data_IF_007725268107
#
_entry.id   IF_007725268107
#
_cell.length_a   1.000
_cell.length_b   1.000
_cell.length_c   1.000
_cell.angle_alpha   90.00
_cell.angle_beta   90.00
_cell.angle_gamma   90.00
#
_symmetry.space_group_name_H-M   'P 1'
#
loop_
_entity.id
_entity.type
_entity.pdbx_description
1 polymer ?
#
# COMPACT_ATOMS: atom_id res chain seq x y z
N UNK A 1 -13.48 1.13 6.56
CA UNK A 1 -15.13 0.17 5.86
C UNK A 1 -14.14 -0.88 5.60
N UNK A 2 -13.48 -1.02 5.00
CA UNK A 2 -12.69 -2.29 4.09
C UNK A 2 -12.07 -3.21 4.95
N UNK A 3 -12.23 -4.34 5.45
CA UNK A 3 -11.78 -5.35 6.13
C UNK A 3 -10.84 -6.98 5.03
N UNK A 4 -11.24 -6.92 4.13
CA UNK A 4 -11.09 -7.70 3.29
C UNK A 4 -11.09 -7.68 1.64
N UNK A 5 -10.23 -7.88 1.64
CA UNK A 5 -9.44 -7.74 -0.29
C UNK A 5 -8.64 -8.88 -0.65
N UNK A 6 -9.78 -9.20 -2.18
CA UNK A 6 -8.94 -10.25 -2.69
C UNK A 6 -8.38 -9.92 -3.95
N UNK A 7 -7.59 -10.64 -3.95
CA UNK A 7 -6.84 -10.78 -5.81
C UNK A 7 -6.37 -11.91 -6.52
N UNK A 8 -6.88 -11.97 -7.53
CA UNK A 8 -6.85 -13.35 -7.78
C UNK A 8 -6.25 -13.33 -9.13
N UNK A 9 -5.09 -13.95 -9.94
CA UNK A 9 -4.86 -14.41 -10.97
C UNK A 9 -5.29 -15.51 -11.80
N UNK A 10 -6.01 -15.15 -13.03
CA UNK A 10 -7.28 -16.13 -13.07
C UNK A 10 -6.19 -16.84 -14.40
N UNK A 11 -6.84 -17.58 -14.70
CA UNK A 11 -6.42 -18.68 -15.54
C UNK A 11 -6.06 -17.74 -17.12
N UNK A 12 -6.66 -17.22 -17.57
CA UNK A 12 -6.06 -16.14 -18.82
C UNK A 12 -5.28 -15.14 -18.56
N UNK A 13 -4.86 -15.19 -17.48
CA UNK A 13 -3.34 -14.07 -17.05
C UNK A 13 -4.42 -12.73 -16.83
N UNK A 14 -5.74 -12.89 -16.47
CA UNK A 14 -6.71 -11.37 -16.11
C UNK A 14 -6.42 -11.45 -14.65
N UNK A 15 -6.39 -9.83 -13.92
CA UNK A 15 -6.48 -9.66 -12.57
C UNK A 15 -8.28 -9.44 -12.40
N UNK A 16 -8.09 -10.08 -10.94
CA UNK A 16 -9.51 -9.56 -10.54
C UNK A 16 -9.08 -9.09 -9.29
N UNK A 17 -9.65 -7.65 -8.78
CA UNK A 17 -9.37 -7.44 -7.18
C UNK A 17 -10.57 -7.35 -6.78
N UNK A 18 -11.13 -7.40 -5.40
CA UNK A 18 -12.44 -7.59 -5.11
C UNK A 18 -11.97 -7.28 -3.50
N UNK A 19 -12.66 -6.13 -3.27
CA UNK A 19 -13.08 -5.87 -2.00
C UNK A 19 -14.59 -6.08 -1.39
N UNK A 20 -14.78 -5.72 -0.04
CA UNK A 20 -15.95 -5.14 0.65
C UNK A 20 -15.72 -4.06 1.36
N UNK A 21 -15.39 -2.93 0.40
CA UNK A 21 -15.24 -1.48 1.15
C UNK A 21 -17.06 -0.47 0.77
N UNK A 22 -16.95 0.15 0.45
CA UNK A 22 -18.46 1.31 0.16
C UNK A 22 -18.63 0.83 -1.18
N UNK A 23 -18.39 0.47 -1.75
CA UNK A 23 -18.37 0.59 -3.30
C UNK A 23 -18.25 1.84 -4.43
N UNK A 24 -17.92 1.53 -5.46
CA UNK A 24 -17.61 3.39 -6.10
C UNK A 24 -18.75 3.54 -6.24
N UNK A 25 -19.14 4.74 -5.87
CA UNK A 25 -20.79 5.78 -6.62
C UNK A 25 -20.91 5.01 -8.08
N UNK A 26 -22.59 4.44 -8.23
CA UNK A 26 -22.68 4.50 -9.44
C UNK A 26 -23.88 5.74 -10.11
N UNK A 27 -24.54 6.75 -8.85
CA UNK A 27 -25.28 7.56 -9.52
C UNK A 27 -24.75 8.73 -10.36
N UNK A 28 -25.68 9.16 -11.12
CA UNK A 28 -25.80 9.98 -12.29
C UNK A 28 -25.03 11.20 -11.81
N UNK A 29 -23.51 11.68 -12.53
CA UNK A 29 -23.14 13.08 -12.29
C UNK A 29 -23.09 13.87 -13.24
N UNK A 30 -23.87 14.87 -12.60
CA UNK A 30 -25.01 16.43 -14.06
C UNK A 30 -23.28 16.76 -14.72
N UNK A 31 -22.68 16.98 -13.72
CA UNK A 31 -21.02 18.02 -14.55
C UNK A 31 -20.92 17.06 -15.86
N UNK A 32 -20.11 15.80 -15.91
CA UNK A 32 -20.09 14.96 -16.22
C UNK A 32 -20.64 14.47 -17.77
N UNK A 33 -22.19 14.30 -16.93
CA UNK A 33 -23.00 14.06 -18.00
C UNK A 33 -23.26 12.16 -18.28
N UNK A 34 -22.22 11.86 -17.47
CA UNK A 34 -22.47 10.40 -17.21
C UNK A 34 -22.36 9.77 -15.92
N UNK A 35 -22.92 8.25 -15.58
CA UNK A 35 -22.26 8.02 -13.93
C UNK A 35 -20.93 8.13 -13.45
N UNK A 36 -20.96 8.37 -12.04
CA UNK A 36 -19.56 8.37 -11.04
C UNK A 36 -18.88 7.45 -11.34
N UNK A 37 -19.53 6.18 -11.90
CA UNK A 37 -18.53 4.85 -11.82
C UNK A 37 -18.21 5.09 -13.45
N UNK A 38 -18.23 5.54 -14.51
CA UNK A 38 -17.26 6.02 -15.78
C UNK A 38 -16.87 7.19 -15.74
N UNK A 39 -17.16 8.18 -14.55
CA UNK A 39 -16.39 9.15 -14.65
C UNK A 39 -15.06 8.89 -14.02
N UNK A 40 -14.81 7.67 -12.60
CA UNK A 40 -13.89 7.32 -11.86
C UNK A 40 -12.98 6.47 -12.89
N UNK A 41 -13.30 6.03 -13.72
CA UNK A 41 -12.95 5.28 -14.82
C UNK A 41 -12.08 5.52 -16.23
N UNK A 42 -12.57 6.66 -16.12
CA UNK A 42 -12.41 7.43 -17.73
C UNK A 42 -11.87 8.95 -17.56
N UNK A 43 -12.19 9.38 -16.72
CA UNK A 43 -11.49 11.71 -16.35
C UNK A 43 -10.68 10.78 -15.35
N UNK A 44 -9.44 11.45 -16.31
CA UNK A 44 -8.18 11.94 -15.53
C UNK A 44 -8.57 12.86 -13.88
N UNK A 45 -8.00 12.38 -13.14
CA UNK A 45 -8.29 13.71 -11.71
C UNK A 45 -9.48 13.63 -11.48
N UNK A 46 -10.34 12.54 -11.48
CA UNK A 46 -11.51 11.94 -11.15
C UNK A 46 -11.53 11.51 -9.78
N UNK A 47 -12.69 11.68 -8.69
CA UNK A 47 -12.47 10.36 -8.24
C UNK A 47 -12.82 10.85 -6.46
N UNK A 48 -13.61 10.44 -5.56
CA UNK A 48 -13.86 10.92 -4.25
C UNK A 48 -12.56 11.18 -3.06
N UNK A 49 -11.37 10.75 -3.78
CA UNK A 49 -10.16 11.20 -3.13
C UNK A 49 -9.79 12.67 -3.32
N UNK A 50 -10.71 13.06 -3.69
CA UNK A 50 -10.70 14.76 -4.12
C UNK A 50 -11.68 15.81 -3.23
N UNK A 51 -12.28 15.14 -2.73
CA UNK A 51 -13.31 15.18 -1.34
C UNK A 51 -12.85 15.24 -0.08
N UNK A 52 -12.14 15.59 0.32
CA UNK A 52 -11.29 16.51 1.61
C UNK A 52 -12.23 15.52 2.79
N UNK A 53 -13.54 15.52 2.58
CA UNK A 53 -14.66 14.99 3.46
C UNK A 53 -14.57 13.03 3.37
N UNK A 54 -13.83 12.90 2.53
CA UNK A 54 -14.41 10.96 2.40
C UNK A 54 -13.01 10.30 2.50
N UNK A 55 -11.77 11.08 2.41
CA UNK A 55 -10.64 10.22 2.86
C UNK A 55 -9.63 11.13 3.37
N UNK A 56 -8.98 10.51 4.78
CA UNK A 56 -8.35 11.53 5.28
C UNK A 56 -7.29 11.08 5.31
N UNK A 57 -6.40 10.34 4.69
CA UNK A 57 -5.15 10.01 4.35
C UNK A 57 -4.96 9.22 2.78
N UNK A 58 -4.64 9.08 1.07
CA UNK A 58 -4.51 8.59 0.39
C UNK A 58 -3.27 8.32 -0.20
N UNK A 59 -2.89 6.69 -0.71
CA UNK A 59 -1.75 6.70 -1.11
C UNK A 59 -2.11 7.20 -2.78
N UNK A 60 -3.22 7.23 -3.74
CA UNK A 60 -3.36 7.77 -4.70
C UNK A 60 -4.05 9.63 -4.27
N UNK A 61 -3.07 10.11 -5.00
CA UNK A 61 -2.74 11.39 -4.88
C UNK A 61 -3.68 12.34 -6.18
N UNK A 62 -3.33 12.07 -6.91
CA UNK A 62 -3.89 12.40 -8.54
C UNK A 62 -5.27 11.48 -9.30
N UNK A 63 -5.55 11.10 -8.40
CA UNK A 63 -7.06 10.02 -9.68
C UNK A 63 -6.78 9.49 -10.71
N UNK A 64 -5.46 9.28 -10.87
CA UNK A 64 -5.39 8.62 -11.99
C UNK A 64 -5.30 7.30 -12.17
N UNK A 65 -4.83 6.54 -10.87
CA UNK A 65 -4.41 5.08 -11.07
C UNK A 65 -4.95 4.48 -11.66
N UNK A 66 -6.90 3.94 -11.40
CA UNK A 66 -7.66 3.47 -12.00
C UNK A 66 -7.88 3.48 -13.41
N UNK A 67 -8.05 4.71 -13.49
CA UNK A 67 -8.43 5.33 -15.39
C UNK A 67 -7.20 4.87 -15.71
N UNK A 68 -5.82 4.98 -15.58
CA UNK A 68 -4.65 4.47 -15.98
C UNK A 68 -4.85 2.81 -16.60
N UNK A 69 -5.39 1.99 -15.12
CA UNK A 69 -5.41 0.60 -15.82
C UNK A 69 -6.20 0.01 -16.30
N UNK A 70 -7.70 1.06 -16.85
CA UNK A 70 -8.77 0.91 -17.39
C UNK A 70 -7.91 1.35 -19.16
N UNK A 71 -7.10 2.71 -19.35
CA UNK A 71 -6.39 2.78 -20.30
C UNK A 71 -5.37 1.53 -21.17
N UNK A 72 -4.84 1.23 -20.27
CA UNK A 72 -3.94 0.39 -20.41
C UNK A 72 -4.43 -1.26 -20.46
N UNK A 73 -5.78 -1.37 -20.55
CA UNK A 73 -5.81 -2.92 -20.41
C UNK A 73 -6.62 -2.75 -21.61
N UNK A 74 -7.07 -4.13 -22.40
CA UNK A 74 -7.51 -4.57 -23.44
C UNK A 74 -9.51 -4.88 -23.12
N UNK A 75 -9.26 -5.47 -21.66
CA UNK A 75 -10.43 -5.58 -21.22
C UNK A 75 -10.63 -5.03 -19.71
N UNK A 76 -11.23 -4.46 -19.36
CA UNK A 76 -11.92 -3.96 -17.96
C UNK A 76 -13.10 -3.90 -17.70
N UNK A 77 -13.59 -5.17 -16.47
CA UNK A 77 -14.87 -5.04 -16.27
C UNK A 77 -15.22 -4.64 -14.63
N UNK A 78 -15.73 -3.31 -14.66
CA UNK A 78 -16.32 -3.09 -13.09
C UNK A 78 -17.80 -3.75 -12.78
N UNK A 79 -17.59 -4.38 -11.64
CA UNK A 79 -18.73 -5.05 -10.69
C UNK A 79 -19.03 -4.17 -9.65
N UNK A 80 -20.19 -3.18 -9.01
CA UNK A 80 -20.20 -2.61 -7.66
C UNK A 80 -21.33 -3.20 -6.99
N UNK A 81 -20.86 -3.62 -5.87
CA UNK A 81 -22.40 -4.34 -4.89
C UNK A 81 -22.54 -3.05 -4.41
N UNK A 82 -23.81 -1.78 -4.70
CA UNK A 82 -24.11 -1.06 -3.84
C UNK A 82 -25.07 -1.62 -2.69
N UNK A 83 -25.24 0.03 -1.85
CA UNK A 83 -25.71 0.30 -0.78
C UNK A 83 -27.50 -0.01 -1.37
N UNK A 84 -27.90 0.42 -2.22
CA UNK A 84 -29.26 -0.14 -2.80
C UNK A 84 -29.90 -1.25 -2.96
N UNK A 85 -28.70 -2.30 -2.83
CA UNK A 85 -29.00 -3.89 -2.95
C UNK A 85 -28.80 -4.39 -4.28
N UNK A 86 -28.06 -3.60 -5.05
CA UNK A 86 -28.11 -3.78 -6.55
C UNK A 86 -26.81 -4.13 -6.88
N UNK A 87 -26.38 -4.78 -8.22
CA UNK A 87 -25.20 -5.28 -8.68
C UNK A 87 -25.06 -4.55 -10.21
N UNK A 88 -24.25 -3.39 -10.00
CA UNK A 88 -23.97 -2.69 -11.42
C UNK A 88 -22.68 -3.14 -12.13
N UNK A 89 -23.11 -3.25 -13.20
CA UNK A 89 -21.60 -3.53 -14.09
C UNK A 89 -21.65 -2.72 -15.11
N UNK A 90 -20.35 -2.05 -15.56
CA UNK A 90 -19.77 -1.63 -16.53
C UNK A 90 -18.67 -1.95 -17.31
N UNK A 91 -18.63 -2.13 -18.38
CA UNK A 91 -17.08 -2.58 -19.42
C UNK A 91 -16.33 -1.84 -19.96
N UNK A 92 -15.14 -1.71 -20.24
CA UNK A 92 -14.21 -0.98 -20.96
C UNK A 92 -12.93 -1.91 -21.72
N UNK A 93 -13.03 -1.62 -22.75
CA UNK A 93 -12.06 -1.43 -23.66
C UNK A 93 -10.55 -0.36 -23.77
N UNK A 94 -9.92 -0.52 -23.56
CA UNK A 94 -8.92 0.77 -23.12
C UNK A 94 -8.95 2.33 -23.36
N UNK A 95 -9.60 2.19 -21.70
CA UNK A 95 -9.64 3.25 -21.58
C UNK A 95 -11.47 4.03 -21.79
N UNK A 96 -11.81 3.41 -22.78
CA UNK A 96 -13.48 3.83 -23.55
C UNK A 96 -14.59 2.69 -22.91
N UNK A 97 -15.60 3.17 -22.51
CA UNK A 97 -16.65 2.24 -22.37
C UNK A 97 -17.29 1.37 -23.30
N UNK A 98 -17.35 0.05 -22.99
CA UNK A 98 -18.03 -1.13 -24.14
C UNK A 98 -19.55 -1.27 -24.15
N UNK A 99 -19.71 -0.96 -22.74
CA UNK A 99 -21.60 -0.90 -22.26
C UNK A 99 -21.95 0.53 -21.71
N UNK A 100 -22.94 0.32 -21.37
CA UNK A 100 -23.77 1.10 -20.84
C UNK A 100 -23.19 0.97 -19.05
N UNK A 101 -23.20 1.38 -17.69
CA UNK A 101 -23.94 0.93 -16.64
C UNK A 101 -25.66 -0.19 -16.31
N UNK A 102 -25.00 -1.32 -16.51
CA UNK A 102 -26.36 -2.05 -15.94
C UNK A 102 -26.67 -2.62 -14.94
N UNK A 103 -27.76 -2.85 -14.67
CA UNK A 103 -28.12 -4.08 -12.94
C UNK A 103 -28.14 -5.20 -13.42
N UNK A 104 -27.21 -5.98 -13.21
CA UNK A 104 -26.80 -7.56 -13.37
C UNK A 104 -27.37 -8.39 -12.54
N UNK A 105 -27.78 -7.60 -10.96
CA UNK A 105 -28.51 -8.61 -10.29
C UNK A 105 -28.88 -7.66 -8.67
N UNK A 106 -28.96 -8.75 -8.08
CA UNK A 106 -29.22 -7.92 -6.45
C UNK A 106 -28.12 -8.91 -5.64
N UNK A 107 -27.25 -7.94 -4.36
CA UNK A 107 -26.88 -7.95 -3.38
C UNK A 107 -27.14 -7.95 -1.79
N UNK A 108 -26.93 -8.43 -1.47
CA UNK A 108 -26.82 -7.90 0.57
C UNK A 108 -25.38 -7.63 1.05
N UNK A 109 -24.45 -7.35 0.20
CA UNK A 109 -22.87 -6.99 0.58
C UNK A 109 -22.92 -5.78 0.23
N UNK A 110 -21.81 -5.29 0.11
CA UNK A 110 -21.35 -3.83 -0.59
C UNK A 110 -19.80 -4.39 -1.00
N UNK A 111 -19.56 -3.06 -2.06
CA UNK A 111 -18.28 -3.67 -2.65
C UNK A 111 -17.55 -3.29 -4.18
N UNK A 112 -16.60 -3.33 -4.33
CA UNK A 112 -16.00 -3.39 -5.61
C UNK A 112 -15.59 -4.46 -6.12
N UNK A 113 -15.75 -4.78 -7.59
CA UNK A 113 -14.52 -5.71 -8.27
C UNK A 113 -14.44 -5.24 -9.66
N UNK A 114 -13.14 -5.15 -9.28
CA UNK A 114 -12.31 -5.00 -11.03
C UNK A 114 -11.43 -6.14 -11.46
N UNK A 115 -12.09 -6.10 -12.67
CA UNK A 115 -11.40 -7.82 -12.98
C UNK A 115 -10.66 -6.99 -14.72
N UNK A 116 -9.24 -6.83 -14.81
CA UNK A 116 -8.43 -6.40 -15.95
C UNK A 116 -7.41 -7.37 -16.60
N UNK A 117 -7.40 -7.21 -17.74
CA UNK A 117 -6.60 -7.92 -18.97
C UNK A 117 -5.55 -6.56 -19.37
N UNK A 118 -4.39 -6.87 -19.42
CA UNK A 118 -3.54 -5.61 -19.52
C UNK A 118 -3.69 -5.64 -21.43
N UNK A 119 -3.24 -4.87 -21.78
CA UNK A 119 -2.57 -4.50 -23.60
C UNK A 119 -1.82 -5.03 -23.63
N UNK A 120 -1.75 -6.19 -24.19
CA UNK A 120 -0.25 -6.65 -24.72
C UNK A 120 0.95 -5.82 -26.03
N UNK A 121 -0.27 -5.12 -26.71
CA UNK A 121 0.42 -4.11 -27.53
C UNK A 121 1.41 -3.09 -27.15
N UNK A 122 0.65 -2.63 -25.75
CA UNK A 122 1.72 -1.85 -24.72
C UNK A 122 2.75 -2.55 -23.93
N UNK A 123 2.86 -3.60 -23.31
CA UNK A 123 3.48 -4.45 -22.59
C UNK A 123 3.97 -5.30 -23.61
N UNK A 124 5.07 -4.39 -24.40
CA UNK A 124 5.22 -5.71 -25.22
C UNK A 124 6.76 -7.30 -24.84
N UNK A 125 7.03 -6.66 -23.36
CA UNK A 125 7.83 -7.34 -22.68
C UNK A 125 7.27 -8.58 -22.26
N UNK A 126 6.41 -8.51 -21.20
CA UNK A 126 5.68 -9.53 -20.86
C UNK A 126 4.02 -8.77 -20.09
N UNK A 127 3.24 -9.82 -20.26
CA UNK A 127 2.09 -9.32 -19.52
C UNK A 127 1.67 -10.23 -18.33
N UNK A 128 2.60 -11.39 -18.27
CA UNK A 128 2.73 -12.41 -17.34
C UNK A 128 2.34 -11.85 -16.22
N UNK A 129 1.86 -12.18 -14.77
CA UNK A 129 1.84 -11.72 -13.64
C UNK A 129 2.82 -13.01 -12.88
N UNK A 130 3.66 -12.27 -11.84
CA UNK A 130 4.78 -13.15 -11.39
C UNK A 130 3.93 -12.85 -9.97
N UNK A 131 4.13 -14.32 -9.33
CA UNK A 131 2.85 -14.57 -8.00
C UNK A 131 3.52 -14.23 -6.77
N UNK A 132 4.87 -14.09 -7.08
CA UNK A 132 5.67 -14.04 -5.72
C UNK A 132 5.68 -12.06 -5.58
N UNK A 133 5.98 -11.62 -6.66
CA UNK A 133 5.87 -10.17 -6.25
C UNK A 133 4.54 -9.65 -5.83
N UNK A 134 3.57 -10.40 -5.98
CA UNK A 134 2.15 -9.73 -5.66
C UNK A 134 2.23 -10.29 -4.28
N UNK A 135 2.50 -11.62 -4.23
CA UNK A 135 2.51 -11.92 -2.42
C UNK A 135 3.35 -10.76 -1.11
N UNK A 136 4.82 -10.77 -2.07
CA UNK A 136 5.39 -10.07 -1.54
C UNK A 136 4.55 -8.65 -0.67
N UNK A 137 4.07 -7.89 -2.21
CA UNK A 137 3.64 -6.84 -2.08
C UNK A 137 2.00 -6.83 -1.23
N UNK A 138 1.36 -7.45 -0.98
CA UNK A 138 0.46 -7.95 -0.49
C UNK A 138 0.64 -8.02 1.16
N UNK A 139 1.74 -8.86 1.51
CA UNK A 139 2.16 -9.26 2.95
C UNK A 139 2.94 -8.26 3.57
N UNK A 140 3.50 -6.52 2.56
CA UNK A 140 3.55 -5.50 3.13
C UNK A 140 2.40 -4.80 3.51
N UNK A 141 1.55 -4.85 3.06
CA UNK A 141 0.06 -3.77 2.88
C UNK A 141 -0.25 -4.17 4.09
N UNK A 142 -0.58 -5.81 4.45
CA UNK A 142 -0.99 -6.08 5.71
C UNK A 142 -0.56 -5.95 7.19
N UNK A 143 0.97 -5.99 6.74
CA UNK A 143 1.69 -5.19 7.86
C UNK A 143 1.31 -3.89 8.16
N UNK A 144 1.58 -2.83 6.73
CA UNK A 144 0.92 -1.59 7.05
C UNK A 144 -0.72 -0.88 7.46
N UNK A 145 -1.16 -1.95 7.28
CA UNK A 145 -2.75 -2.14 7.84
C UNK A 145 -2.96 -2.94 8.04
N UNK A 146 -2.93 -3.33 9.76
CA UNK A 146 -3.18 -3.75 10.52
C UNK A 146 -4.83 -4.22 10.67
N UNK A 147 -5.47 -5.43 11.05
CA UNK A 147 -6.80 -5.16 10.53
C UNK A 147 -7.01 -5.86 9.45
N UNK A 148 -6.87 -5.65 8.37
CA UNK A 148 -7.23 -6.17 7.02
C UNK A 148 -6.62 -7.28 6.51
N UNK A 149 -7.75 -7.77 5.70
CA UNK A 149 -7.29 -9.35 5.29
C UNK A 149 -7.06 -9.24 3.73
N UNK A 150 -5.86 -9.77 3.47
CA UNK A 150 -5.51 -9.77 1.95
C UNK A 150 -4.77 -10.74 1.11
N UNK A 151 -6.07 -11.47 0.86
CA UNK A 151 -5.59 -13.09 0.14
C UNK A 151 -5.56 -12.49 -1.31
N UNK A 152 -4.36 -13.82 -1.89
CA UNK A 152 -3.92 -13.79 -3.27
C UNK A 152 -4.25 -15.36 -3.51
N UNK A 153 -4.59 -15.53 -4.74
CA UNK A 153 -5.12 -16.51 -5.21
C UNK A 153 -4.71 -16.62 -6.49
N UNK A 154 -3.80 -17.58 -6.81
CA UNK A 154 -3.63 -18.21 -8.40
C UNK A 154 -4.32 -19.04 -8.85
N UNK A 155 -5.39 -19.02 -9.86
CA UNK A 155 -5.95 -20.15 -10.44
C UNK A 155 -5.39 -20.41 -11.70
N UNK A 156 -3.69 -20.23 -12.02
CA UNK A 156 -3.14 -20.64 -13.08
C UNK A 156 -2.78 -21.92 -12.32
N UNK A 157 -2.55 -23.13 -13.37
CA UNK A 157 -2.00 -24.30 -12.76
C UNK A 157 -0.41 -24.28 -12.86
N UNK A 158 0.46 -25.02 -12.10
CA UNK A 158 1.21 -25.51 -12.17
C UNK A 158 1.43 -26.84 -13.30
N UNK A 159 3.27 -27.05 -13.10
CA UNK A 159 3.20 -28.48 -14.13
C UNK A 159 2.89 -29.48 -13.06
N UNK A 160 2.11 -29.83 -12.00
CA UNK A 160 1.58 -30.50 -11.54
C UNK A 160 -0.09 -30.61 -11.50
N UNK A 161 -0.53 -29.66 -11.47
CA UNK A 161 -2.06 -29.31 -11.93
C UNK A 161 -2.41 -28.23 -10.50
N UNK A 162 -1.67 -27.53 -9.81
CA UNK A 162 -1.81 -27.45 -8.83
C UNK A 162 -2.52 -25.75 -8.60
N UNK A 163 -3.03 -25.32 -8.19
CA UNK A 163 -3.30 -23.97 -7.75
C UNK A 163 -2.46 -23.39 -6.07
N UNK A 164 -2.10 -22.31 -6.56
CA UNK A 164 -1.42 -21.67 -5.42
C UNK A 164 -2.50 -19.86 -4.49
N UNK A 165 -2.12 -20.42 -3.20
CA UNK A 165 -3.06 -19.04 -2.30
C UNK A 165 -2.35 -18.90 -1.16
N UNK A 166 -2.38 -18.09 -0.72
CA UNK A 166 -1.51 -17.01 0.23
C UNK A 166 -2.83 -15.93 1.30
N UNK A 167 -2.81 -15.84 2.51
CA UNK A 167 -3.29 -15.25 2.89
C UNK A 167 -2.86 -14.23 3.96
N UNK A 168 -2.97 -12.98 3.80
CA UNK A 168 -1.91 -12.20 4.16
C UNK A 168 -3.04 -11.74 5.71
N UNK A 169 -2.77 -11.29 6.76
CA UNK A 169 -3.54 -10.50 7.89
C UNK A 169 -1.83 -10.16 9.07
N UNK A 170 -2.14 -8.99 9.71
CA UNK A 170 -1.57 -8.34 10.94
C UNK A 170 -2.47 -7.97 11.76
N UNK A 171 -2.38 -8.12 13.43
CA UNK A 171 -2.91 -7.99 14.41
C UNK A 171 -2.09 -6.95 15.01
N UNK A 172 -0.38 -6.76 14.85
CA UNK A 172 0.26 -6.23 15.46
C UNK A 172 0.96 -4.92 14.55
N UNK A 173 0.32 -4.97 13.36
CA UNK A 173 1.30 -3.83 11.95
C UNK A 173 2.94 -4.26 12.13
N UNK A 174 3.34 -2.85 12.32
CA UNK A 174 4.71 -2.75 12.00
C UNK A 174 5.67 -3.47 12.99
N UNK A 175 5.05 -3.68 14.05
CA UNK A 175 5.84 -4.68 15.14
C UNK A 175 6.26 -6.13 14.42
N UNK A 176 5.12 -6.58 13.82
CA UNK A 176 4.74 -8.42 13.08
C UNK A 176 5.91 -7.54 12.15
N UNK A 177 6.27 -6.71 11.24
CA UNK A 177 6.87 -6.37 10.41
C UNK A 177 8.17 -6.55 10.63
N UNK A 178 8.30 -5.75 11.51
CA UNK A 178 10.47 -5.32 12.25
C UNK A 178 10.45 -7.22 12.32
N UNK A 179 9.25 -7.98 12.75
CA UNK A 179 9.65 -9.33 13.30
C UNK A 179 10.05 -10.21 12.19
N UNK A 180 9.09 -9.97 11.09
CA UNK A 180 9.77 -10.38 9.48
C UNK A 180 10.26 -9.85 8.75
N UNK A 181 10.91 -8.67 8.79
CA UNK A 181 12.20 -8.67 8.36
C UNK A 181 13.69 -9.08 9.10
N UNK A 182 13.47 -9.45 10.57
CA UNK A 182 14.56 -9.54 11.44
C UNK A 182 14.78 -11.31 10.89
N UNK A 183 14.17 -12.04 11.03
CA UNK A 183 13.95 -13.60 10.89
C UNK A 183 14.71 -14.40 10.05
N UNK A 184 15.56 -13.05 9.18
CA UNK A 184 16.95 -14.02 8.64
C UNK A 184 17.90 -13.10 8.63
N UNK A 185 18.05 -12.21 9.67
CA UNK A 185 18.76 -11.16 9.61
C UNK A 185 20.05 -11.23 10.76
N UNK A 186 19.85 -11.43 11.94
CA UNK A 186 20.09 -11.76 13.31
C UNK A 186 19.59 -11.64 13.95
N UNK A 187 20.56 -12.26 15.10
CA UNK A 187 19.86 -12.80 16.88
C UNK A 187 19.36 -11.66 17.20
N UNK A 188 18.18 -11.16 17.71
CA UNK A 188 18.28 -9.64 18.78
C UNK A 188 18.62 -9.69 19.82
N UNK A 189 19.27 -8.77 20.19
CA UNK A 189 19.64 -8.25 21.21
C UNK A 189 19.11 -7.54 22.03
N UNK A 190 17.66 -6.79 21.72
CA UNK A 190 16.86 -7.18 22.93
C UNK A 190 15.54 -7.50 22.01
N UNK A 191 14.93 -8.28 23.16
CA UNK A 191 13.45 -9.10 22.60
C UNK A 191 12.38 -8.31 22.49
N UNK A 192 12.20 -6.97 22.78
CA UNK A 192 11.29 -6.45 23.39
C UNK A 192 11.55 -5.65 21.89
N UNK A 193 10.47 -5.37 20.68
CA UNK A 193 10.49 -4.51 19.47
C UNK A 193 9.74 -3.16 20.43
N UNK A 194 10.50 -2.06 19.66
CA UNK A 194 10.81 -0.78 20.23
C UNK A 194 9.40 -0.50 19.65
N UNK A 195 8.63 0.65 20.21
CA UNK A 195 7.06 0.75 19.44
C UNK A 195 7.07 2.15 19.38
N UNK A 196 6.57 2.92 18.39
CA UNK A 196 6.15 4.13 18.41
C UNK A 196 4.86 4.61 18.13
N UNK A 197 4.15 4.86 18.41
CA UNK A 197 2.34 5.42 17.76
C UNK A 197 2.16 7.07 18.18
N UNK A 198 2.78 7.85 17.22
CA UNK A 198 2.33 9.59 17.90
C UNK A 198 1.66 10.31 16.62
N UNK A 199 1.00 11.51 17.03
CA UNK A 199 1.00 12.06 15.84
C UNK A 199 1.75 13.63 16.02
N UNK A 200 1.97 14.65 15.21
CA UNK A 200 2.80 15.52 15.22
C UNK A 200 2.10 16.21 14.17
N UNK A 201 1.56 17.58 14.39
CA UNK A 201 1.48 18.52 13.42
C UNK A 201 0.41 18.33 12.36
N UNK A 202 -0.29 16.95 13.03
CA UNK A 202 -1.46 16.44 12.45
C UNK A 202 -1.26 15.32 11.50
N UNK A 203 0.30 15.01 11.31
CA UNK A 203 0.79 13.89 10.97
C UNK A 203 0.66 12.73 11.90
N UNK A 204 0.09 11.32 11.87
CA UNK A 204 0.26 10.16 12.07
C UNK A 204 1.56 9.51 11.95
N UNK A 205 2.19 9.10 13.10
CA UNK A 205 3.87 8.90 13.01
C UNK A 205 3.80 7.61 13.77
N UNK A 206 3.89 6.43 12.76
CA UNK A 206 4.49 5.42 13.37
C UNK A 206 5.53 4.79 13.46
N UNK A 207 6.42 4.19 14.11
CA UNK A 207 7.79 3.61 14.18
C UNK A 207 7.60 1.96 14.85
N UNK A 208 8.16 1.38 14.38
CA UNK A 208 8.32 -0.19 15.39
C UNK A 208 10.24 -0.39 14.68
N UNK A 209 11.09 -0.80 15.44
CA UNK A 209 12.52 -0.92 15.49
C UNK A 209 12.81 -2.14 16.27
N UNK A 210 13.92 -2.56 16.36
CA UNK A 210 14.64 -3.84 17.02
C UNK A 210 16.22 -3.44 16.41
N UNK A 211 16.92 -4.26 17.58
CA UNK A 211 18.29 -3.88 16.91
C UNK A 211 18.68 -5.48 17.30
N UNK A 212 19.84 -6.08 16.07
CA UNK A 212 19.86 -7.26 16.36
C UNK A 212 21.94 -7.71 16.29
N UNK A 213 22.33 -8.63 16.10
CA UNK A 213 23.77 -9.00 16.07
C UNK A 213 24.46 -8.48 14.64
N UNK A 214 23.96 -7.96 14.13
CA UNK A 214 24.41 -7.73 12.20
C UNK A 214 25.02 -6.46 12.49
N UNK A 215 25.66 -6.45 11.46
CA UNK A 215 26.80 -4.92 11.41
C UNK A 215 25.89 -4.35 10.10
N UNK A 216 24.87 -4.29 9.64
CA UNK A 216 23.97 -3.54 8.49
C UNK A 216 22.70 -2.77 9.43
N UNK A 217 22.43 -1.98 8.64
CA UNK A 217 21.49 -1.27 9.07
C UNK A 217 20.14 -1.08 8.09
N UNK A 218 18.76 -1.58 8.66
CA UNK A 218 17.82 -2.32 7.53
C UNK A 218 16.63 -1.39 7.75
N UNK A 219 15.96 -0.28 7.36
CA UNK A 219 15.22 0.87 7.34
C UNK A 219 14.45 0.90 6.50
N UNK A 220 12.99 0.25 6.37
CA UNK A 220 12.17 0.42 5.65
C UNK A 220 11.13 1.92 5.95
N UNK A 221 11.05 2.67 4.93
CA UNK A 221 9.92 4.18 5.59
C UNK A 221 9.11 3.92 4.30
N UNK A 222 7.72 4.59 5.02
CA UNK A 222 7.22 4.43 3.62
C UNK A 222 5.73 5.75 4.21
N UNK A 223 5.76 6.27 2.89
CA UNK A 223 4.68 6.95 3.28
C UNK A 223 3.46 7.08 2.51
N UNK A 224 2.08 7.32 3.32
CA UNK A 224 0.81 6.64 2.93
C UNK A 224 0.71 5.22 2.41
N UNK A 225 1.84 4.34 2.65
CA UNK A 225 1.80 2.68 2.27
C UNK A 225 3.02 2.98 0.83
N UNK A 226 3.69 3.77 0.74
CA UNK A 226 3.90 3.52 -0.20
C UNK A 226 5.68 3.66 0.04
N UNK A 227 6.02 2.65 -0.27
CA UNK A 227 7.93 2.38 0.17
C UNK A 227 8.84 3.44 -0.40
N UNK A 228 9.06 4.60 0.00
CA UNK A 228 9.95 5.28 -0.41
C UNK A 228 10.96 6.14 0.74
N UNK A 229 11.83 6.78 0.28
CA UNK A 229 12.75 7.87 0.85
C UNK A 229 12.00 9.26 1.36
N UNK A 230 13.04 10.05 1.96
CA UNK A 230 12.90 11.64 1.51
C UNK A 230 13.02 12.42 3.12
N UNK A 231 12.06 13.25 3.15
CA UNK A 231 12.27 13.94 4.61
C UNK A 231 12.24 13.20 5.84
N UNK A 232 11.21 12.25 5.77
CA UNK A 232 10.79 11.73 7.08
C UNK A 232 11.62 10.36 7.40
N UNK A 233 12.31 9.87 6.36
CA UNK A 233 13.95 8.84 6.91
C UNK A 233 14.48 9.94 7.34
N UNK A 234 15.05 10.63 6.36
CA UNK A 234 16.19 11.51 7.05
C UNK A 234 15.53 12.14 8.99
N UNK A 235 14.48 12.16 8.97
CA UNK A 235 14.05 13.21 9.91
C UNK A 235 14.34 11.95 11.31
N UNK A 236 13.76 10.83 11.21
CA UNK A 236 13.93 9.35 11.66
C UNK A 236 15.38 9.56 12.10
N UNK A 237 16.38 9.08 11.09
CA UNK A 237 17.89 8.69 11.18
C UNK A 237 18.06 9.84 12.29
N UNK A 238 17.98 11.10 11.92
CA UNK A 238 18.53 12.41 12.55
C UNK A 238 18.27 12.35 14.45
N UNK A 239 17.09 12.07 14.51
CA UNK A 239 16.29 11.82 15.73
C UNK A 239 16.71 10.80 17.08
N UNK A 240 17.00 9.28 15.89
CA UNK A 240 17.53 8.75 16.60
C UNK A 240 18.75 8.86 17.32
N UNK A 241 19.79 9.26 16.03
CA UNK A 241 20.75 9.13 16.62
C UNK A 241 20.82 10.42 17.80
N UNK A 242 20.46 11.47 18.02
CA UNK A 242 20.51 12.58 18.53
C UNK A 242 19.94 11.90 19.62
N UNK A 243 18.82 11.48 19.74
CA UNK A 243 18.22 10.80 21.11
C UNK A 243 19.25 9.99 21.98
N UNK A 244 19.84 9.13 21.10
CA UNK A 244 20.71 7.83 21.56
C UNK A 244 22.03 8.81 22.36
N UNK A 245 22.72 9.25 21.20
CA UNK A 245 23.93 10.23 21.80
C UNK A 245 23.40 11.03 23.25
N UNK A 246 22.32 11.83 22.99
CA UNK A 246 21.91 12.91 24.35
C UNK A 246 22.03 11.58 25.73
N UNK A 247 20.83 10.30 25.64
CA UNK A 247 21.26 9.75 26.51
C UNK A 247 22.75 8.78 26.97
N UNK A 248 23.31 8.86 25.84
CA UNK A 248 24.44 8.28 26.18
C UNK A 248 25.92 9.13 27.12
N UNK A 249 25.59 10.14 26.57
CA UNK A 249 26.01 11.35 27.42
C UNK A 249 25.26 11.57 28.95
N UNK A 250 24.02 12.21 28.84
CA UNK A 250 23.51 12.24 30.21
C UNK A 250 24.05 11.40 31.31
N UNK A 251 23.91 9.62 30.80
CA UNK A 251 24.61 8.92 31.57
C UNK A 251 25.69 8.16 31.53
N UNK A 252 26.27 9.33 31.08
CA UNK A 252 28.11 9.02 31.12
C UNK A 252 28.44 7.89 30.73
N UNK A 253 27.93 6.76 29.23
CA UNK A 253 28.40 6.44 29.00
C UNK A 253 29.27 6.50 27.99
N UNK A 254 29.10 7.27 27.42
CA UNK A 254 30.40 8.13 26.86
C UNK A 254 31.52 8.47 27.14
N UNK A 255 31.81 8.63 28.43
CA UNK A 255 33.05 9.31 28.64
C UNK A 255 34.12 7.62 29.38
N UNK A 256 33.43 6.99 29.08
CA UNK A 256 34.09 5.75 29.63
C UNK A 256 34.24 5.60 27.74
N UNK A 257 34.56 5.80 27.10
CA UNK A 257 34.20 5.08 25.46
C UNK A 257 36.15 5.93 25.18
N UNK A 258 36.79 5.21 24.87
CA UNK A 258 38.29 5.62 24.42
C UNK A 258 37.65 6.25 22.56
N UNK A 259 36.90 6.18 21.89
CA UNK A 259 36.83 6.70 20.57
C UNK A 259 34.98 7.30 21.00
N UNK A 260 35.65 7.90 19.91
CA UNK A 260 33.95 8.71 18.97
C UNK A 260 33.17 7.62 18.40
N UNK A 261 31.40 8.20 18.69
CA UNK A 261 30.54 7.51 17.79
C UNK A 261 29.88 8.89 17.30
N UNK A 262 29.66 8.00 16.46
CA UNK A 262 29.41 8.58 14.89
C UNK A 262 27.99 7.96 14.87
N UNK A 263 26.90 9.09 13.68
CA UNK A 263 25.26 8.18 13.40
C UNK A 263 25.12 7.40 12.88
N UNK A 264 26.46 6.50 12.23
CA UNK A 264 26.17 5.44 11.67
C UNK A 264 25.93 4.53 12.38
N UNK A 265 27.03 4.77 13.47
CA UNK A 265 27.50 2.96 14.47
C UNK A 265 25.67 3.38 15.44
N UNK A 266 24.99 4.09 15.88
CA UNK A 266 24.14 4.13 15.99
C UNK A 266 22.70 3.41 16.01
N UNK A 267 23.33 2.51 14.31
CA UNK A 267 21.96 2.45 13.03
C UNK A 267 23.02 0.93 13.13
N UNK A 268 23.98 0.34 12.94
CA UNK A 268 24.42 -0.29 13.24
C UNK A 268 23.40 -1.89 13.92
N UNK A 269 23.36 -2.81 13.11
CA UNK A 269 22.31 -3.52 13.33
C UNK A 269 20.88 -3.00 13.79
N UNK A 270 20.20 -1.93 13.87
CA UNK A 270 19.03 -1.62 13.73
C UNK A 270 18.23 -2.16 12.48
N UNK A 271 17.04 -3.21 12.87
CA UNK A 271 16.04 -2.76 11.42
C UNK A 271 14.71 -2.46 12.27
N UNK A 272 14.51 -1.48 11.43
CA UNK A 272 13.15 -0.53 11.64
C UNK A 272 12.44 -0.16 10.12
N UNK A 273 10.82 0.02 10.93
CA UNK A 273 10.04 0.43 10.13
C UNK A 273 9.76 1.47 10.44
N UNK A 274 9.34 2.47 9.42
CA UNK A 274 8.84 3.93 9.31
C UNK A 274 7.79 4.19 8.74
N UNK A 275 6.37 4.34 9.06
CA UNK A 275 5.09 4.92 8.25
C UNK A 275 4.77 6.30 8.98
N UNK A 276 4.40 7.10 7.69
CA UNK A 276 3.17 8.52 8.07
C UNK A 276 2.67 8.49 7.16
N UNK A 277 1.61 9.14 7.70
CA UNK A 277 0.34 9.30 7.16
C UNK A 277 0.21 10.75 6.84
N UNK A 278 0.73 11.10 5.45
CA UNK A 278 0.57 12.74 5.08
C UNK A 278 -0.94 12.91 4.13
N UNK A 279 -1.28 13.93 4.31
CA UNK A 279 -2.54 14.66 4.17
C UNK A 279 -2.54 14.75 2.33
N UNK A 280 -1.52 15.91 2.25
CA UNK A 280 -0.56 16.39 0.94
C UNK A 280 0.28 16.36 1.32
N UNK A 281 1.34 14.84 0.84
CA UNK A 281 2.31 14.23 0.55
C UNK A 281 3.07 15.15 -0.99
N UNK A 282 4.11 16.70 -0.81
CA UNK A 282 5.10 16.34 -1.44
C UNK A 282 5.87 15.67 -2.06
N UNK A 283 6.05 15.01 -3.63
CA UNK A 283 6.82 14.17 -4.31
C UNK A 283 7.83 14.70 -4.84
N UNK A 284 9.04 14.01 -4.97
CA UNK A 284 9.77 15.00 -5.71
C UNK A 284 9.56 13.82 -7.12
N UNK A 285 9.09 14.53 -8.51
CA UNK A 285 8.26 13.86 -9.58
C UNK A 285 6.92 12.58 -9.21
N UNK A 286 6.88 12.50 -10.14
CA UNK A 286 5.29 11.26 -10.66
C UNK A 286 6.06 10.40 -10.19
N UNK A 287 6.99 9.40 -10.33
CA UNK A 287 7.13 8.12 -9.76
C UNK A 287 7.23 7.91 -8.00
N UNK A 288 6.77 9.08 -7.05
CA UNK A 288 7.20 9.25 -5.83
C UNK A 288 7.91 8.41 -5.25
N UNK A 289 9.73 9.30 -5.76
CA UNK A 289 10.45 8.20 -5.05
C UNK A 289 10.79 8.58 -3.83
N UNK A 290 10.58 10.01 -3.45
CA UNK A 290 11.12 10.76 -2.47
C UNK A 290 9.87 11.77 -1.92
N UNK A 291 9.83 11.72 -0.42
CA UNK A 291 9.04 12.94 0.03
C UNK A 291 9.63 14.34 0.41
N UNK A 292 9.31 15.27 -0.08
CA UNK A 292 9.93 16.49 0.27
C UNK A 292 9.20 17.29 1.03
N UNK A 293 8.04 17.21 1.90
CA UNK A 293 7.26 17.66 2.73
C UNK A 293 8.65 17.92 3.74
N UNK A 294 8.55 19.19 4.23
CA UNK A 294 9.18 20.00 5.90
C UNK A 294 8.86 19.89 7.11
N UNK A 295 7.37 19.24 7.21
CA UNK A 295 6.87 19.90 8.19
C UNK A 295 6.88 18.89 9.65
#
# INVERSE_FOLDING_TARGET
YCTDIDVTINEDNSITVRDNGRGIPTDYHEKEGKSALEVVLTVLHAGGKFDKGSYKVSGGLHGVGVSCVNALSTLLIAEIRSRDGKVYRQTYSKGAPTSQVEVIGECSDRGTTITFKPDESIFTLTTEYKYDILANRLRELAFLNKGIRLNLYDKRKDDEGKTREDHFYSEEGLKEFVQYLDATRGTPIIEQIIYLDTEKNGVPVEVAMQYNDSFSENVHSYVNNINEGGTHLTGFRRALTRTLKKYAEDSGMLAKLKFDINGDDFREGLTAVVSVKVAEPQFEGQTKTKLGNSE
#
